data_IF_722315259981
#
_entry.id   IF_722315259981
#
_cell.length_a   1.000
_cell.length_b   1.000
_cell.length_c   1.000
_cell.angle_alpha   90.00
_cell.angle_beta   90.00
_cell.angle_gamma   90.00
#
_symmetry.space_group_name_H-M   'P 1'
#
loop_
_entity.id
_entity.type
_entity.pdbx_description
1 polymer ?
#
# COMPACT_ATOMS: atom_id res chain seq x y z
N UNK A 1 11.40 -10.03 -11.51
CA UNK A 1 11.18 -10.01 -9.80
C UNK A 1 10.05 -9.95 -9.70
N UNK A 2 9.03 -10.19 -9.29
CA UNK A 2 7.73 -9.58 -8.85
C UNK A 2 7.72 -8.98 -6.98
N UNK A 3 7.78 -7.42 -6.64
CA UNK A 3 7.84 -7.67 -5.74
C UNK A 3 7.55 -6.34 -5.37
N UNK A 4 7.11 -6.14 -4.15
CA UNK A 4 6.11 -4.16 -3.93
C UNK A 4 7.38 -2.86 -4.68
N UNK A 5 8.11 -2.99 -4.62
CA UNK A 5 8.63 -1.67 -5.03
C UNK A 5 8.71 -1.54 -6.68
N UNK A 6 8.42 -3.08 -7.22
CA UNK A 6 7.94 -2.69 -8.67
C UNK A 6 6.25 -2.44 -9.05
N UNK A 7 5.38 -1.78 -7.91
CA UNK A 7 4.36 -1.28 -8.00
C UNK A 7 4.47 0.40 -7.57
N UNK A 8 2.96 0.79 -8.10
CA UNK A 8 2.96 2.06 -7.72
C UNK A 8 2.21 2.62 -7.03
N UNK A 9 2.06 1.87 -5.78
CA UNK A 9 0.70 2.10 -4.52
C UNK A 9 -0.86 2.23 -5.57
N UNK A 10 -1.58 3.03 -4.76
CA UNK A 10 -2.90 2.90 -4.96
C UNK A 10 -4.12 4.11 -5.57
N UNK A 11 -4.40 3.79 -6.78
CA UNK A 11 -4.75 5.12 -7.16
C UNK A 11 -6.56 4.62 -7.39
N UNK A 12 -7.49 5.99 -6.78
CA UNK A 12 -8.95 5.45 -6.73
C UNK A 12 -9.61 5.45 -8.03
N UNK A 13 -8.90 6.15 -8.49
CA UNK A 13 -10.31 6.17 -10.72
C UNK A 13 -11.46 6.15 -10.37
N UNK A 14 -11.83 7.45 -9.43
CA UNK A 14 -13.31 7.20 -9.23
C UNK A 14 -13.50 9.27 -9.70
N UNK A 15 -14.72 9.10 -10.38
CA UNK A 15 -15.35 9.99 -10.80
C UNK A 15 -16.34 10.79 -9.13
N UNK A 16 -16.24 10.08 -8.16
CA UNK A 16 -17.02 10.21 -6.60
C UNK A 16 -16.52 11.14 -5.92
N UNK A 17 -16.25 12.38 -5.97
CA UNK A 17 -15.38 13.15 -5.29
C UNK A 17 -15.37 12.43 -3.45
N UNK A 18 -16.59 12.28 -3.28
CA UNK A 18 -17.17 11.76 -1.55
C UNK A 18 -16.54 10.01 -1.50
N UNK A 19 -16.16 9.68 -2.53
CA UNK A 19 -15.36 8.41 -2.34
C UNK A 19 -13.94 8.29 -2.11
N UNK A 20 -13.51 9.12 -2.48
CA UNK A 20 -11.81 9.12 -2.15
C UNK A 20 -11.71 8.69 -1.12
N UNK A 21 -12.01 9.22 -0.13
CA UNK A 21 -11.62 9.13 1.32
C UNK A 21 -11.83 6.93 1.65
N UNK A 22 -13.13 6.89 1.46
CA UNK A 22 -13.37 5.58 1.32
C UNK A 22 -12.80 4.80 0.84
N UNK A 23 -12.32 4.83 0.01
CA UNK A 23 -11.51 4.19 -1.16
C UNK A 23 -9.53 4.02 -0.69
N UNK A 24 -9.37 4.74 -0.55
CA UNK A 24 -7.94 4.88 -0.02
C UNK A 24 -7.98 3.96 1.79
N UNK A 25 -8.93 4.41 2.51
CA UNK A 25 -8.80 3.67 3.77
C UNK A 25 -9.12 2.60 3.50
N UNK A 26 -10.07 1.72 2.56
CA UNK A 26 -9.82 0.44 2.02
C UNK A 26 -8.61 -0.18 1.47
N UNK A 27 -8.11 0.26 0.87
CA UNK A 27 -7.10 -0.11 0.18
C UNK A 27 -5.51 0.10 1.07
N UNK A 28 -5.68 0.74 2.27
CA UNK A 28 -5.01 0.65 3.76
C UNK A 28 -5.35 -0.28 4.07
N UNK A 29 -6.41 -0.67 4.30
CA UNK A 29 -6.95 -1.55 5.06
C UNK A 29 -6.33 -3.42 4.64
N UNK A 30 -6.76 -3.38 3.26
CA UNK A 30 -6.35 -4.48 2.52
C UNK A 30 -4.53 -4.56 2.52
N UNK A 31 -4.15 -3.60 2.46
CA UNK A 31 -2.43 -3.78 2.48
C UNK A 31 -1.98 -4.03 3.76
N UNK A 32 -2.46 -3.88 5.25
CA UNK A 32 -2.03 -4.35 6.21
C UNK A 32 -2.46 -5.48 6.67
N UNK A 33 -3.98 -5.91 6.25
CA UNK A 33 -4.17 -7.58 6.15
C UNK A 33 -2.95 -8.18 5.24
N UNK A 34 -2.81 -8.10 4.37
CA UNK A 34 -1.69 -8.71 3.63
C UNK A 34 -0.44 -8.79 4.00
N UNK A 35 0.22 -7.79 4.29
CA UNK A 35 1.33 -7.64 4.93
C UNK A 35 1.22 -8.29 6.39
N UNK A 36 -0.12 -8.19 7.13
CA UNK A 36 -0.31 -8.67 8.60
C UNK A 36 0.05 -10.40 8.64
N UNK A 37 -0.48 -11.10 7.49
CA UNK A 37 -0.68 -12.53 6.24
C UNK A 37 0.93 -12.73 6.22
N UNK A 38 1.84 -11.87 6.04
CA UNK A 38 3.02 -12.60 5.52
C UNK A 38 3.66 -12.50 6.68
N UNK A 39 3.74 -11.77 7.85
CA UNK A 39 4.73 -11.71 8.94
C UNK A 39 4.07 -12.45 10.05
N UNK A 40 3.07 -13.18 9.80
CA UNK A 40 2.40 -14.30 10.83
C UNK A 40 2.51 -15.60 10.60
N UNK A 41 3.07 -15.83 9.14
CA UNK A 41 3.76 -16.94 8.32
C UNK A 41 5.30 -16.36 8.53
N UNK A 42 5.76 -15.79 9.24
CA UNK A 42 7.17 -15.61 8.71
C UNK A 42 8.24 -15.49 7.79
N UNK A 43 7.02 -14.95 6.62
CA UNK A 43 7.60 -14.77 5.76
C UNK A 43 8.59 -13.15 5.36
N UNK A 44 7.81 -12.44 6.24
CA UNK A 44 8.53 -11.06 6.17
C UNK A 44 8.47 -10.65 7.33
N UNK A 45 9.63 -9.94 8.17
CA UNK A 45 9.45 -9.19 9.42
C UNK A 45 8.68 -7.83 9.85
N UNK A 46 8.28 -7.28 10.38
CA UNK A 46 7.47 -6.47 11.34
C UNK A 46 8.28 -5.33 11.13
N UNK A 47 9.36 -5.18 11.71
CA UNK A 47 10.19 -4.06 11.13
C UNK A 47 9.89 -3.66 9.58
N UNK A 48 10.06 -4.54 8.37
CA UNK A 48 9.79 -4.38 6.78
C UNK A 48 8.76 -4.41 6.24
N UNK A 49 7.54 -5.34 7.26
CA UNK A 49 6.11 -4.83 7.23
C UNK A 49 5.60 -3.38 7.44
N UNK A 50 6.29 -3.27 8.31
CA UNK A 50 5.90 -1.28 8.74
C UNK A 50 7.14 -0.17 8.00
N UNK A 51 7.67 -0.44 7.27
CA UNK A 51 8.56 0.31 6.20
C UNK A 51 7.61 0.31 5.04
N UNK A 52 7.01 -1.23 4.70
CA UNK A 52 6.63 -1.50 3.71
C UNK A 52 5.05 -0.86 2.81
N UNK A 53 4.33 -0.41 4.51
CA UNK A 53 2.75 -0.57 4.27
C UNK A 53 3.12 1.30 4.47
N UNK A 54 4.06 2.06 4.91
CA UNK A 54 4.32 3.35 4.62
C UNK A 54 5.09 3.72 3.06
N UNK A 55 5.50 3.20 2.47
CA UNK A 55 6.20 3.10 0.82
C UNK A 55 4.88 2.87 0.13
N UNK A 56 3.68 1.80 0.28
CA UNK A 56 2.60 1.64 -0.32
C UNK A 56 1.58 2.51 -0.37
N UNK A 57 1.64 3.04 0.64
CA UNK A 57 0.64 3.94 1.04
C UNK A 57 0.81 5.63 0.78
N UNK A 58 2.54 5.69 0.62
CA UNK A 58 3.01 7.59 -0.09
C UNK A 58 3.88 7.26 -0.50
N UNK A 59 5.16 6.95 -0.50
CA UNK A 59 6.35 6.95 -0.78
C UNK A 59 6.45 6.31 -2.82
N UNK A 60 6.18 5.32 -2.85
CA UNK A 60 5.85 4.77 -3.74
C UNK A 60 5.40 5.47 -5.10
N UNK A 61 3.50 5.89 -4.27
CA UNK A 61 2.78 6.80 -5.78
C UNK A 61 3.91 7.81 -5.93
N UNK A 62 4.29 8.63 -4.69
CA UNK A 62 5.26 10.34 -4.45
C UNK A 62 6.48 9.77 -5.81
N UNK A 63 7.10 8.96 -5.81
CA UNK A 63 8.40 8.76 -6.62
C UNK A 63 7.70 8.16 -7.75
N UNK A 64 6.61 7.26 -8.08
CA UNK A 64 6.50 6.88 -8.84
C UNK A 64 6.03 8.18 -10.08
N UNK A 65 4.79 9.30 -9.51
CA UNK A 65 4.57 10.04 -10.01
C UNK A 65 5.22 11.49 -10.06
N UNK A 66 6.25 11.70 -9.88
CA UNK A 66 7.53 12.74 -9.45
C UNK A 66 6.81 13.84 -8.92
N UNK A 67 5.71 13.86 -7.86
CA UNK A 67 5.42 14.73 -6.91
C UNK A 67 6.35 14.70 -5.69
#
# INVERSE_FOLDING_TARGET
TAGFYNTVGFIDDTRAFPSIPARHDVARRIDARYLAELVAEHVLEMDEAEEVIVDLAYNLSKKNYKM
#
